data_IF_631627323926
#
_entry.id   IF_631627323926
#
_cell.length_a   1.000
_cell.length_b   1.000
_cell.length_c   1.000
_cell.angle_alpha   90.00
_cell.angle_beta   90.00
_cell.angle_gamma   90.00
#
_symmetry.space_group_name_H-M   'P 1'
#
loop_
_entity.id
_entity.type
_entity.pdbx_description
1 polymer ?
#
# COMPACT_ATOMS: atom_id res chain seq x y z
N UNK A 1 -5.03 -9.40 29.03
CA UNK A 1 -5.59 -8.29 28.32
C UNK A 1 -4.68 -8.00 27.13
N UNK A 2 -3.62 -7.52 27.57
CA UNK A 2 -2.77 -6.71 26.33
C UNK A 2 -2.71 -7.87 24.85
N UNK A 3 -3.00 -9.00 25.03
CA UNK A 3 -2.78 -9.95 23.97
C UNK A 3 -3.77 -10.07 22.74
N UNK A 4 -4.96 -9.86 23.43
CA UNK A 4 -6.29 -9.69 22.89
C UNK A 4 -6.29 -8.10 21.81
N UNK A 5 -5.84 -6.82 22.67
CA UNK A 5 -5.92 -5.91 22.13
C UNK A 5 -4.65 -5.82 20.84
N UNK A 6 -3.38 -6.53 20.97
CA UNK A 6 -2.28 -6.44 19.84
C UNK A 6 -2.78 -7.43 18.78
N UNK A 7 -3.43 -8.41 18.86
CA UNK A 7 -4.36 -9.53 18.17
C UNK A 7 -5.45 -9.23 17.13
N UNK A 8 -6.02 -7.99 17.31
CA UNK A 8 -6.85 -7.00 17.35
C UNK A 8 -6.64 -6.22 16.42
N UNK A 9 -5.28 -5.68 16.56
CA UNK A 9 -4.51 -4.62 15.72
C UNK A 9 -3.91 -5.08 14.84
N UNK A 10 -2.96 -6.29 14.79
CA UNK A 10 -2.51 -6.88 13.82
C UNK A 10 -3.62 -7.34 12.80
N UNK A 11 -4.75 -7.72 13.05
CA UNK A 11 -5.45 -8.26 12.14
C UNK A 11 -6.01 -7.00 11.30
N UNK A 12 -6.22 -5.37 12.00
CA UNK A 12 -6.90 -4.75 10.98
C UNK A 12 -5.62 -3.68 10.13
N UNK A 13 -4.57 -4.06 10.58
CA UNK A 13 -3.43 -3.73 9.90
C UNK A 13 -3.22 -4.87 8.62
N UNK A 14 -3.56 -6.21 8.78
CA UNK A 14 -3.51 -7.03 7.55
C UNK A 14 -4.54 -6.57 6.38
N UNK A 15 -5.91 -6.80 6.83
CA UNK A 15 -6.45 -5.99 6.29
C UNK A 15 -6.76 -5.13 5.77
N UNK A 16 -6.15 -3.89 6.61
CA UNK A 16 -5.96 -2.18 5.66
C UNK A 16 -4.70 -2.71 4.38
N UNK A 17 -3.56 -3.43 4.61
CA UNK A 17 -3.15 -3.79 3.59
C UNK A 17 -3.60 -4.30 2.52
N UNK A 18 -4.03 -5.29 2.29
CA UNK A 18 -4.86 -5.93 1.32
C UNK A 18 -6.05 -5.29 0.82
N UNK A 19 -6.57 -4.04 1.49
CA UNK A 19 -7.73 -3.41 0.80
C UNK A 19 -6.72 -2.62 -0.16
N UNK A 20 -5.48 -1.66 -0.22
CA UNK A 20 -5.05 -1.27 -0.48
C UNK A 20 -4.31 -1.56 -1.73
N UNK A 21 -3.67 -2.82 -1.50
CA UNK A 21 -3.49 -3.75 -2.84
C UNK A 21 -4.92 -4.14 -3.95
N UNK A 22 -6.00 -3.92 -3.61
CA UNK A 22 -6.97 -3.77 -4.64
C UNK A 22 -6.81 -2.83 -5.53
N UNK A 23 -6.16 -1.38 -5.05
CA UNK A 23 -6.16 -0.34 -5.79
C UNK A 23 -4.37 -0.53 -7.00
N UNK A 24 -3.95 -1.31 -6.71
CA UNK A 24 -2.90 -2.06 -7.54
C UNK A 24 -2.64 -2.42 -8.88
N UNK A 25 -2.32 -2.76 -10.05
CA UNK A 25 -2.35 -3.45 -10.69
C UNK A 25 -1.97 -4.73 -10.79
N UNK A 26 -2.43 -5.88 -11.54
CA UNK A 26 -2.85 -7.42 -10.88
C UNK A 26 -1.89 -7.88 -10.32
N UNK A 27 -0.66 -7.55 -11.39
CA UNK A 27 0.67 -8.51 -11.15
C UNK A 27 1.41 -7.67 -10.07
N UNK A 28 1.44 -6.33 -9.73
CA UNK A 28 1.55 -5.74 -8.58
C UNK A 28 0.74 -6.35 -7.05
N UNK A 29 -0.22 -6.03 -7.48
CA UNK A 29 -1.24 -7.12 -6.19
C UNK A 29 -1.35 -8.82 -6.01
N UNK A 30 -0.61 -8.89 -7.08
CA UNK A 30 -0.41 -10.40 -6.59
C UNK A 30 0.96 -11.13 -5.86
N UNK A 31 1.80 -9.98 -6.78
CA UNK A 31 3.43 -9.96 -5.56
C UNK A 31 3.33 -9.43 -4.43
N UNK A 32 2.31 -8.40 -4.01
CA UNK A 32 2.45 -7.61 -2.67
C UNK A 32 1.39 -8.68 -1.94
N UNK A 33 0.45 -9.32 -2.09
CA UNK A 33 -0.60 -10.23 -1.37
C UNK A 33 0.56 -11.39 -0.92
N UNK A 34 0.94 -12.13 -1.85
CA UNK A 34 2.08 -13.11 -1.60
C UNK A 34 2.93 -12.11 -0.36
N UNK A 35 3.71 -11.57 -0.39
CA UNK A 35 4.68 -10.67 0.28
C UNK A 35 4.23 -10.94 1.69
N UNK A 36 3.01 -10.12 2.09
CA UNK A 36 2.68 -9.69 3.12
C UNK A 36 1.87 -10.88 3.75
N UNK A 37 1.41 -11.90 2.94
CA UNK A 37 1.02 -13.40 3.78
C UNK A 37 2.59 -13.56 4.58
N UNK A 38 3.49 -14.04 3.62
CA UNK A 38 4.82 -14.57 4.42
C UNK A 38 5.43 -13.80 5.02
N UNK A 39 5.27 -12.93 5.31
CA UNK A 39 5.86 -11.69 6.49
C UNK A 39 4.98 -12.26 7.81
N UNK A 40 3.12 -11.91 7.56
CA UNK A 40 2.98 -12.30 8.99
C UNK A 40 2.88 -13.55 9.61
N UNK A 41 3.40 -14.43 8.21
CA UNK A 41 2.96 -16.02 8.62
C UNK A 41 4.83 -16.48 9.59
N UNK A 42 5.63 -15.48 9.16
CA UNK A 42 6.53 -15.47 9.94
C UNK A 42 6.95 -14.71 11.04
N UNK A 43 5.86 -13.91 11.32
CA UNK A 43 5.56 -12.95 12.86
C UNK A 43 4.88 -13.93 13.84
N UNK A 44 3.77 -14.42 13.19
CA UNK A 44 3.24 -15.86 13.77
C UNK A 44 4.16 -16.58 14.94
N UNK A 45 5.29 -16.85 14.37
CA UNK A 45 6.19 -17.38 14.65
C UNK A 45 7.38 -16.87 16.06
N UNK A 46 7.24 -15.33 15.65
CA UNK A 46 8.11 -14.02 16.08
C UNK A 46 7.88 -14.22 17.93
N UNK A 47 8.83 -13.68 18.72
CA UNK A 47 8.36 -13.42 19.97
C UNK A 47 7.75 -12.51 20.37
N UNK A 48 6.91 -11.95 20.98
CA UNK A 48 6.32 -10.79 21.74
C UNK A 48 6.54 -9.88 21.53
N UNK A 49 8.25 -9.46 21.82
CA UNK A 49 9.06 -8.28 21.78
C UNK A 49 9.22 -7.88 19.77
N UNK A 50 9.44 -8.78 19.26
CA UNK A 50 9.81 -8.79 17.83
C UNK A 50 8.17 -8.60 16.98
N UNK A 51 6.98 -9.13 17.52
CA UNK A 51 6.21 -8.30 16.99
C UNK A 51 5.76 -6.93 16.93
N UNK A 52 6.15 -6.61 18.33
CA UNK A 52 5.62 -4.84 18.95
C UNK A 52 6.44 -3.98 17.85
N UNK A 53 7.92 -4.37 17.67
CA UNK A 53 9.08 -3.61 16.67
C UNK A 53 8.20 -3.86 14.90
N UNK A 54 7.98 -5.17 14.63
CA UNK A 54 7.30 -5.45 13.69
C UNK A 54 6.00 -4.62 12.90
N UNK A 55 5.09 -4.26 14.37
CA UNK A 55 3.59 -3.60 13.78
C UNK A 55 3.99 -1.78 13.80
N UNK A 56 5.38 -1.50 14.39
CA UNK A 56 5.76 0.15 14.14
C UNK A 56 6.32 0.10 12.75
N UNK A 57 7.01 -0.67 12.48
CA UNK A 57 7.64 -0.60 11.53
C UNK A 57 6.68 -0.40 10.27
N UNK A 58 5.66 -1.56 10.46
CA UNK A 58 4.48 -1.78 9.22
C UNK A 58 3.34 -0.49 9.61
N UNK A 59 3.34 0.36 10.37
CA UNK A 59 2.45 1.02 10.53
C UNK A 59 2.96 2.43 9.86
N UNK A 60 4.78 2.28 10.04
CA UNK A 60 5.54 3.73 8.91
C UNK A 60 5.52 3.17 7.82
N UNK A 61 5.35 1.78 7.19
CA UNK A 61 5.67 1.37 5.81
C UNK A 61 4.11 1.55 4.93
N UNK A 62 2.85 1.35 5.75
CA UNK A 62 2.01 1.34 5.52
C UNK A 62 1.67 3.00 4.97
N UNK A 63 1.80 3.97 6.04
CA UNK A 63 1.77 6.08 6.15
C UNK A 63 3.01 5.67 4.58
N UNK A 64 3.45 5.54 4.24
CA UNK A 64 4.85 6.22 3.22
C UNK A 64 3.62 5.29 2.01
N UNK A 65 3.50 4.37 1.84
CA UNK A 65 2.80 3.68 0.55
C UNK A 65 1.34 4.25 0.32
N UNK A 66 0.98 4.71 1.56
CA UNK A 66 -0.46 5.63 0.93
C UNK A 66 0.28 6.75 0.24
N UNK A 67 1.37 7.65 0.93
CA UNK A 67 1.49 9.08 0.34
C UNK A 67 2.37 8.76 -0.88
N UNK A 68 2.84 7.65 -1.21
CA UNK A 68 3.38 7.05 -2.48
C UNK A 68 2.50 7.20 -3.19
N UNK A 69 0.99 6.21 -3.25
CA UNK A 69 0.43 6.12 -3.98
C UNK A 69 -0.24 7.08 -4.37
N UNK A 70 -0.91 8.15 -3.43
CA UNK A 70 -1.56 9.35 -3.72
C UNK A 70 -0.79 10.40 -4.24
N UNK A 71 0.20 10.50 -4.60
CA UNK A 71 1.41 11.34 -5.60
C UNK A 71 1.13 10.62 -6.62
N UNK A 72 1.15 9.41 -7.15
CA UNK A 72 1.43 9.06 -8.48
C UNK A 72 0.06 8.45 -8.93
N UNK A 73 -0.85 9.01 -8.22
CA UNK A 73 -2.50 9.16 -8.90
C UNK A 73 -2.38 10.70 -8.98
N UNK A 74 -1.97 11.33 -8.60
CA UNK A 74 -1.96 13.11 -8.62
C UNK A 74 -1.44 13.76 -9.96
N UNK A 75 0.18 12.75 -9.92
CA UNK A 75 0.09 12.47 -11.05
C UNK A 75 0.19 12.10 -12.61
N UNK A 76 -0.41 11.21 -12.34
CA UNK A 76 -1.31 10.27 -13.34
C UNK A 76 -2.35 11.66 -13.86
N UNK A 77 -3.33 11.84 -12.84
CA UNK A 77 -4.58 13.00 -13.52
C UNK A 77 -4.15 14.16 -13.46
N UNK A 78 -2.74 14.59 -13.32
CA UNK A 78 -1.72 15.84 -14.48
C UNK A 78 -1.98 15.40 -15.68
N UNK A 79 -0.88 13.92 -15.93
CA UNK A 79 -0.55 14.40 -16.93
C UNK A 79 -2.21 13.78 -18.28
N UNK A 80 -2.27 13.13 -17.54
CA UNK A 80 -4.64 13.01 -18.58
C UNK A 80 -4.90 14.49 -18.56
N UNK A 81 -5.60 15.32 -17.81
CA UNK A 81 -5.57 16.53 -17.83
C UNK A 81 -4.91 17.66 -18.45
N UNK A 82 -3.65 17.40 -19.50
CA UNK A 82 -2.96 18.21 -19.85
C UNK A 82 -3.66 18.26 -21.24
N UNK A 83 -4.26 19.17 -21.64
CA UNK A 83 -4.53 19.48 -23.23
C UNK A 83 -3.47 19.80 -24.04
N UNK A 84 -3.20 18.29 -24.74
CA UNK A 84 -2.13 18.76 -25.99
C UNK A 84 -2.59 20.24 -26.90
N UNK A 85 -1.59 21.02 -27.25
CA UNK A 85 -1.37 21.82 -27.75
C UNK A 85 -1.87 21.50 -29.34
N UNK A 86 -2.89 21.38 -29.45
CA UNK A 86 -3.80 21.42 -31.36
C UNK A 86 -3.05 22.36 -32.56
N UNK A 87 -1.91 22.63 -31.91
CA UNK A 87 -1.46 23.41 -33.33
C UNK A 87 -2.13 23.59 -34.30
N UNK A 88 -3.39 23.82 -34.98
CA UNK A 88 -3.93 23.66 -36.36
C UNK A 88 -3.26 24.23 -37.04
N UNK A 89 -1.99 23.71 -37.90
CA UNK A 89 -1.64 24.44 -38.93
C UNK A 89 -2.97 24.51 -39.95
N UNK A 90 -3.49 25.51 -40.57
CA UNK A 90 -4.25 25.96 -41.32
C UNK A 90 -3.65 26.23 -42.65
N UNK A 91 -4.01 25.52 -43.00
CA UNK A 91 -2.82 25.99 -44.74
C UNK A 91 -4.41 26.43 -45.37
N UNK A 92 -4.19 27.43 -45.73
CA UNK A 92 -4.01 28.32 -47.21
C UNK A 92 -3.53 29.63 -47.25
#
# INVERSE_FOLDING_TARGET
MANVAHVSRVRSLYKRILILHRFMPIDLRALGDQYVKDEFRRAKSASSVEVKSFITEWEVRDTLILDQSEMLTSRVSRLVTSPSQVSTHKSH
#
